data_IF_291705788285
#
_entry.id   IF_291705788285
#
_cell.length_a   1.000
_cell.length_b   1.000
_cell.length_c   1.000
_cell.angle_alpha   90.00
_cell.angle_beta   90.00
_cell.angle_gamma   90.00
#
_symmetry.space_group_name_H-M   'P 1'
#
loop_
_entity.id
_entity.type
_entity.pdbx_description
1 polymer ?
#
# COMPACT_ATOMS: atom_id res chain seq x y z
N UNK A 1 -0.58 42.77 -61.36
CA UNK A 1 0.99 42.43 -62.15
C UNK A 1 1.63 41.96 -60.97
N UNK A 2 1.91 40.63 -60.66
CA UNK A 2 3.21 39.93 -59.53
C UNK A 2 3.76 39.07 -60.13
N UNK A 3 4.78 39.72 -60.39
CA UNK A 3 5.68 38.57 -61.49
C UNK A 3 6.05 37.22 -60.44
N UNK A 4 5.34 36.29 -60.85
CA UNK A 4 6.02 35.11 -60.42
C UNK A 4 7.95 35.14 -60.73
N UNK A 5 8.84 34.92 -60.15
CA UNK A 5 10.15 34.53 -60.95
C UNK A 5 9.91 33.02 -60.98
N UNK A 6 10.36 32.59 -62.43
CA UNK A 6 10.63 31.58 -62.75
C UNK A 6 12.24 31.23 -61.94
N UNK A 7 12.26 30.55 -61.11
CA UNK A 7 13.60 29.91 -61.03
C UNK A 7 13.88 29.33 -61.66
N UNK A 8 15.17 29.22 -62.53
CA UNK A 8 15.30 28.20 -63.79
C UNK A 8 15.93 26.88 -62.74
N UNK A 9 15.37 25.76 -63.17
CA UNK A 9 15.30 24.36 -62.62
C UNK A 9 16.97 24.23 -63.25
N UNK A 10 17.87 24.49 -62.80
CA UNK A 10 19.15 23.64 -63.24
C UNK A 10 18.72 22.21 -63.26
N UNK A 11 19.08 21.48 -64.47
CA UNK A 11 18.84 19.48 -64.89
C UNK A 11 19.71 19.26 -63.53
N UNK A 12 19.12 19.27 -62.28
CA UNK A 12 20.24 18.58 -61.28
C UNK A 12 20.25 17.44 -61.29
N UNK A 13 19.41 16.35 -62.47
CA UNK A 13 19.31 15.05 -62.42
C UNK A 13 20.14 14.31 -62.44
N UNK A 14 21.51 14.52 -62.65
CA UNK A 14 22.71 14.32 -62.81
C UNK A 14 23.54 14.35 -61.47
N UNK A 15 23.22 15.70 -60.89
CA UNK A 15 24.45 16.00 -59.41
C UNK A 15 24.19 14.57 -58.30
N UNK A 16 23.10 13.79 -58.23
CA UNK A 16 23.78 12.57 -57.57
C UNK A 16 24.54 11.70 -57.90
N UNK A 17 24.65 11.35 -59.45
CA UNK A 17 25.62 10.77 -60.01
C UNK A 17 27.14 11.35 -60.08
N UNK A 18 27.51 12.05 -60.48
CA UNK A 18 28.57 13.31 -60.36
C UNK A 18 29.01 13.33 -58.97
N UNK A 19 28.46 13.17 -57.75
CA UNK A 19 28.73 12.74 -56.51
C UNK A 19 29.40 11.46 -55.91
N UNK A 20 28.47 10.54 -56.72
CA UNK A 20 28.90 9.09 -57.00
C UNK A 20 30.29 8.67 -57.51
N UNK A 21 30.56 9.34 -58.52
CA UNK A 21 31.49 9.23 -59.26
C UNK A 21 32.73 9.68 -58.79
N UNK A 22 32.21 11.00 -58.15
CA UNK A 22 33.57 12.08 -57.68
C UNK A 22 33.71 10.75 -56.13
N UNK A 23 32.76 10.11 -55.63
CA UNK A 23 33.37 9.58 -54.12
C UNK A 23 33.99 8.04 -54.44
N UNK A 24 33.69 7.40 -56.13
CA UNK A 24 34.84 5.97 -56.60
C UNK A 24 35.71 6.50 -56.36
N UNK A 25 36.26 7.72 -57.45
CA UNK A 25 37.72 8.07 -57.70
C UNK A 25 38.03 8.59 -56.43
N UNK A 26 37.66 8.85 -55.41
CA UNK A 26 38.50 9.85 -54.26
C UNK A 26 38.39 8.25 -53.34
N UNK A 27 37.67 6.95 -53.10
CA UNK A 27 38.08 5.68 -52.90
C UNK A 27 39.18 5.63 -53.76
N UNK A 28 39.01 5.51 -54.72
CA UNK A 28 40.24 4.65 -55.36
C UNK A 28 41.71 5.47 -55.23
N UNK A 29 41.74 7.17 -55.61
CA UNK A 29 42.63 7.90 -54.92
C UNK A 29 43.43 7.26 -53.77
N UNK A 30 41.99 7.39 -52.58
CA UNK A 30 42.76 6.98 -51.14
C UNK A 30 43.38 5.73 -50.94
N UNK A 31 42.86 4.48 -51.78
CA UNK A 31 43.26 3.07 -51.74
C UNK A 31 45.09 3.23 -52.16
N UNK A 32 44.76 3.73 -53.64
CA UNK A 32 45.77 4.15 -54.22
C UNK A 32 47.33 4.66 -53.48
N UNK A 33 46.98 6.00 -53.43
CA UNK A 33 47.61 6.50 -52.29
C UNK A 33 48.52 6.36 -50.97
N UNK A 34 47.00 5.30 -49.98
CA UNK A 34 47.28 4.92 -48.91
C UNK A 34 46.93 3.69 -48.54
N UNK A 35 47.39 2.99 -49.69
CA UNK A 35 46.93 1.35 -49.59
C UNK A 35 47.81 0.79 -48.17
N UNK A 36 49.33 1.31 -47.90
CA UNK A 36 50.42 0.43 -47.22
C UNK A 36 49.79 1.24 -45.91
N UNK A 37 49.12 2.49 -45.80
CA UNK A 37 49.12 2.51 -44.39
C UNK A 37 47.29 2.17 -43.94
N UNK A 38 46.48 1.82 -44.85
CA UNK A 38 45.05 1.29 -44.48
C UNK A 38 45.47 -0.52 -44.48
N UNK A 39 46.21 -1.20 -45.00
CA UNK A 39 46.34 -2.46 -44.71
C UNK A 39 47.01 -2.39 -43.49
N UNK A 40 47.98 -1.99 -43.40
CA UNK A 40 48.79 -1.89 -42.17
C UNK A 40 47.80 -1.42 -40.73
N UNK A 41 46.71 -0.41 -41.00
CA UNK A 41 45.60 -0.52 -39.85
C UNK A 41 45.08 -1.42 -39.60
N UNK A 42 44.34 -2.13 -41.11
CA UNK A 42 43.33 -3.47 -40.94
C UNK A 42 44.24 -4.87 -39.89
N UNK A 43 45.45 -4.83 -40.84
CA UNK A 43 46.21 -6.01 -39.99
C UNK A 43 46.49 -5.74 -38.75
N UNK A 44 46.66 -4.40 -38.14
CA UNK A 44 46.85 -3.69 -36.21
C UNK A 44 45.67 -4.36 -35.66
N UNK A 45 44.64 -4.22 -36.32
CA UNK A 45 43.60 -4.07 -35.22
C UNK A 45 42.76 -5.96 -35.62
N UNK A 46 42.90 -6.45 -37.00
CA UNK A 46 42.94 -7.85 -37.01
C UNK A 46 44.06 -8.92 -35.87
N UNK A 47 45.61 -8.43 -35.94
CA UNK A 47 46.06 -9.61 -35.01
C UNK A 47 46.14 -8.47 -33.68
N UNK A 48 45.41 -7.65 -32.95
CA UNK A 48 44.79 -7.34 -31.65
C UNK A 48 43.41 -8.43 -31.46
N UNK A 49 42.89 -8.29 -32.22
CA UNK A 49 41.82 -9.04 -32.54
C UNK A 49 41.85 -10.65 -32.01
N UNK A 50 42.36 -11.14 -32.99
CA UNK A 50 43.21 -12.19 -33.35
C UNK A 50 43.74 -12.93 -32.12
N UNK A 51 45.10 -12.25 -31.36
CA UNK A 51 45.63 -12.07 -30.38
C UNK A 51 44.66 -12.19 -29.16
N UNK A 52 43.82 -11.72 -29.09
CA UNK A 52 42.80 -11.70 -27.93
C UNK A 52 41.79 -13.23 -27.92
N UNK A 53 41.21 -13.55 -29.02
CA UNK A 53 40.36 -14.65 -29.25
C UNK A 53 41.46 -15.69 -28.79
N UNK A 54 42.76 -15.92 -29.86
CA UNK A 54 43.58 -17.51 -29.29
C UNK A 54 44.01 -17.35 -27.97
N UNK A 55 43.72 -16.48 -27.28
CA UNK A 55 44.04 -16.35 -25.65
C UNK A 55 43.12 -17.37 -25.15
N UNK A 56 41.58 -16.71 -25.78
CA UNK A 56 40.92 -18.27 -24.92
C UNK A 56 40.63 -19.68 -26.21
N UNK A 57 41.05 -19.67 -27.44
CA UNK A 57 41.13 -20.63 -28.25
C UNK A 57 42.44 -21.41 -28.36
N UNK A 58 42.93 -21.16 -27.97
CA UNK A 58 44.35 -21.74 -28.21
C UNK A 58 44.46 -22.29 -29.97
N UNK A 59 43.66 -22.13 -30.93
CA UNK A 59 43.59 -22.88 -32.13
C UNK A 59 45.29 -22.46 -32.83
N UNK A 60 45.84 -23.51 -33.18
CA UNK A 60 46.96 -23.34 -34.10
C UNK A 60 46.74 -23.02 -35.55
N UNK A 61 45.36 -23.09 -36.04
CA UNK A 61 45.46 -22.24 -37.16
C UNK A 61 45.36 -20.95 -37.17
N UNK A 62 44.79 -19.91 -36.12
CA UNK A 62 44.30 -18.95 -35.78
C UNK A 62 45.55 -18.28 -35.74
N UNK A 63 47.21 -19.07 -34.80
CA UNK A 63 47.92 -18.77 -34.83
C UNK A 63 49.33 -18.48 -35.84
N UNK A 64 49.01 -19.62 -36.73
CA UNK A 64 49.66 -19.48 -38.13
C UNK A 64 49.13 -18.27 -38.79
N UNK A 65 48.12 -18.28 -39.23
CA UNK A 65 47.14 -16.25 -39.52
C UNK A 65 47.68 -15.21 -38.70
N UNK A 66 47.81 -14.63 -37.47
CA UNK A 66 48.61 -14.24 -37.21
C UNK A 66 50.06 -13.62 -37.06
N UNK A 67 50.49 -15.15 -37.31
CA UNK A 67 51.90 -14.93 -37.60
C UNK A 67 52.38 -14.36 -38.81
N UNK A 68 51.59 -15.02 -40.06
CA UNK A 68 51.17 -14.54 -41.80
C UNK A 68 50.91 -12.73 -41.73
N UNK A 69 49.84 -12.51 -40.84
CA UNK A 69 49.89 -10.83 -41.00
C UNK A 69 51.18 -10.11 -40.27
N UNK A 70 51.87 -10.99 -39.17
CA UNK A 70 52.97 -9.85 -39.05
C UNK A 70 53.94 -10.09 -39.53
N UNK A 71 54.41 -10.94 -40.53
CA UNK A 71 55.46 -11.73 -41.45
C UNK A 71 55.49 -10.99 -42.77
N UNK A 72 54.21 -10.38 -43.73
CA UNK A 72 53.71 -9.91 -44.99
C UNK A 72 53.99 -8.58 -44.83
N UNK A 73 54.66 -8.62 -46.43
CA UNK A 73 55.21 -7.05 -46.17
C UNK A 73 54.23 -6.18 -47.03
N UNK A 74 53.47 -5.41 -46.10
CA UNK A 74 52.12 -4.99 -46.35
C UNK A 74 51.89 -3.57 -47.75
N UNK A 75 53.22 -3.47 -48.52
CA UNK A 75 53.28 -2.99 -49.78
C UNK A 75 52.57 -4.36 -50.51
N UNK A 76 52.59 -5.51 -50.65
CA UNK A 76 53.10 -6.57 -51.63
C UNK A 76 50.98 -7.11 -51.75
N UNK A 77 49.89 -6.76 -50.54
CA UNK A 77 49.28 -7.31 -50.33
C UNK A 77 48.05 -6.84 -51.26
N UNK A 78 47.52 -7.93 -52.30
CA UNK A 78 46.05 -7.87 -52.94
C UNK A 78 45.03 -7.53 -52.00
N UNK A 79 44.26 -7.02 -52.68
CA UNK A 79 42.59 -6.62 -52.38
C UNK A 79 42.24 -8.19 -51.61
N UNK A 80 41.98 -9.09 -52.97
CA UNK A 80 41.47 -10.28 -52.24
C UNK A 80 41.95 -11.11 -51.40
N UNK A 81 43.56 -10.82 -51.22
CA UNK A 81 44.46 -11.76 -49.97
C UNK A 81 44.31 -10.59 -48.91
N UNK A 82 43.97 -9.47 -49.05
CA UNK A 82 43.07 -8.40 -47.60
C UNK A 82 41.58 -9.25 -47.34
N UNK A 83 41.51 -9.48 -48.04
CA UNK A 83 39.83 -9.74 -47.81
C UNK A 83 39.28 -10.88 -47.32
N UNK A 84 40.15 -12.37 -47.58
CA UNK A 84 40.10 -13.45 -47.23
C UNK A 84 40.70 -13.77 -45.63
N UNK A 85 42.41 -12.98 -45.61
CA UNK A 85 42.06 -12.90 -44.39
C UNK A 85 41.57 -12.36 -42.72
N UNK A 86 41.26 -11.33 -43.82
CA UNK A 86 40.05 -10.35 -42.73
C UNK A 86 38.74 -11.15 -42.74
N UNK A 87 38.16 -12.12 -43.54
CA UNK A 87 37.32 -12.46 -43.46
C UNK A 87 37.19 -14.07 -42.77
N UNK A 88 38.79 -14.57 -42.23
CA UNK A 88 39.07 -15.70 -42.07
C UNK A 88 38.96 -15.84 -40.48
N UNK A 89 39.82 -14.58 -39.57
CA UNK A 89 39.66 -13.96 -38.36
C UNK A 89 37.88 -13.46 -38.02
N UNK A 90 37.50 -12.92 -38.91
CA UNK A 90 36.15 -12.42 -38.46
C UNK A 90 35.15 -13.52 -38.42
N UNK A 91 35.21 -14.88 -39.00
CA UNK A 91 34.53 -15.97 -38.64
C UNK A 91 34.49 -16.33 -37.06
N UNK A 92 36.01 -16.21 -36.57
CA UNK A 92 36.14 -16.32 -35.17
C UNK A 92 35.86 -15.07 -34.24
N UNK A 93 35.62 -13.92 -34.80
CA UNK A 93 35.01 -12.99 -33.86
C UNK A 93 33.34 -13.03 -34.11
N UNK A 94 32.72 -14.14 -34.64
CA UNK A 94 30.99 -13.88 -34.28
C UNK A 94 31.27 -14.28 -32.94
N UNK A 95 31.82 -15.25 -32.73
CA UNK A 95 31.45 -16.14 -31.51
C UNK A 95 31.44 -15.49 -30.70
N UNK A 96 32.43 -14.79 -29.83
CA UNK A 96 32.33 -13.45 -28.53
C UNK A 96 31.47 -12.67 -28.62
N UNK A 97 31.05 -12.07 -30.31
CA UNK A 97 30.26 -11.25 -30.19
C UNK A 97 28.80 -11.94 -30.19
N UNK A 98 28.46 -12.78 -30.60
CA UNK A 98 27.05 -13.55 -30.58
C UNK A 98 26.71 -13.99 -29.13
N UNK A 99 27.85 -14.18 -28.21
CA UNK A 99 27.74 -14.27 -27.02
C UNK A 99 26.98 -12.90 -25.91
N UNK A 100 28.07 -12.55 -26.54
CA UNK A 100 27.24 -10.65 -26.41
C UNK A 100 25.88 -10.63 -26.30
N UNK A 101 25.63 -10.36 -27.56
CA UNK A 101 24.59 -10.85 -27.91
C UNK A 101 23.22 -11.26 -27.51
N UNK A 102 23.45 -12.26 -27.06
CA UNK A 102 22.32 -13.57 -26.65
C UNK A 102 22.72 -12.90 -25.09
N UNK A 103 23.45 -12.65 -24.49
CA UNK A 103 23.71 -11.97 -23.16
C UNK A 103 22.70 -10.40 -23.05
N UNK A 104 22.93 -10.03 -24.33
CA UNK A 104 21.77 -8.91 -24.14
C UNK A 104 20.70 -9.26 -24.19
N UNK A 105 20.57 -9.97 -25.13
CA UNK A 105 19.03 -10.72 -25.11
C UNK A 105 18.40 -11.01 -24.49
N UNK A 106 19.05 -11.51 -23.18
CA UNK A 106 18.72 -12.83 -22.08
C UNK A 106 17.88 -11.39 -21.16
N UNK A 107 19.38 -10.09 -20.82
CA UNK A 107 19.35 -9.23 -19.86
C UNK A 107 18.12 -8.30 -20.90
N UNK A 108 17.94 -7.92 -22.15
CA UNK A 108 16.70 -6.99 -22.41
C UNK A 108 15.12 -8.20 -22.59
N UNK A 109 15.20 -9.47 -22.28
CA UNK A 109 14.12 -10.30 -22.13
C UNK A 109 13.66 -9.81 -20.73
N UNK A 110 14.71 -10.14 -19.67
CA UNK A 110 14.56 -10.27 -18.24
C UNK A 110 13.97 -8.69 -17.70
N UNK A 111 14.54 -7.81 -18.38
CA UNK A 111 14.38 -6.53 -18.03
C UNK A 111 13.11 -5.76 -17.99
N UNK A 112 12.66 -6.57 -19.53
CA UNK A 112 11.14 -5.58 -19.84
C UNK A 112 10.34 -5.89 -19.12
N UNK A 113 9.75 -4.32 -18.53
CA UNK A 113 8.76 -4.29 -17.16
C UNK A 113 7.30 -4.73 -18.03
N UNK A 114 6.89 -4.62 -19.36
CA UNK A 114 5.83 -5.35 -19.97
C UNK A 114 5.51 -6.23 -19.92
N UNK A 115 6.82 -7.32 -19.62
CA UNK A 115 6.33 -8.81 -19.34
C UNK A 115 6.26 -9.12 -18.00
N UNK A 116 6.92 -8.38 -17.23
CA UNK A 116 6.63 -8.71 -15.69
C UNK A 116 4.96 -8.76 -15.23
N UNK A 117 4.34 -7.72 -15.47
CA UNK A 117 3.12 -7.98 -15.28
C UNK A 117 2.28 -8.90 -15.68
N UNK A 118 2.25 -10.05 -16.25
CA UNK A 118 1.26 -11.06 -17.35
C UNK A 118 0.98 -11.96 -16.44
N UNK A 119 0.55 -12.08 -14.99
CA UNK A 119 -0.06 -12.81 -14.15
C UNK A 119 -1.11 -12.31 -14.34
N UNK A 120 -2.13 -13.61 -14.82
CA UNK A 120 -3.83 -13.46 -14.34
C UNK A 120 -4.29 -13.55 -12.78
N UNK A 121 -4.67 -12.57 -12.20
CA UNK A 121 -4.57 -12.98 -10.91
C UNK A 121 -6.19 -13.36 -10.41
N UNK A 122 -6.30 -13.98 -9.27
CA UNK A 122 -8.16 -14.17 -8.45
C UNK A 122 -7.67 -13.26 -7.59
N UNK A 123 -9.26 -13.05 -6.52
CA UNK A 123 -9.17 -12.00 -5.69
C UNK A 123 -7.93 -12.64 -4.61
N UNK A 124 -8.03 -14.38 -4.37
CA UNK A 124 -7.34 -14.70 -3.16
C UNK A 124 -5.78 -14.30 -3.58
N UNK A 125 -5.22 -15.12 -5.16
CA UNK A 125 -3.91 -14.34 -5.12
C UNK A 125 -3.38 -12.91 -5.11
N UNK A 126 -4.03 -12.26 -5.76
CA UNK A 126 -3.96 -10.64 -5.66
C UNK A 126 -3.90 -10.10 -4.20
N UNK A 127 -4.39 -10.79 -3.54
CA UNK A 127 -4.62 -10.63 -1.80
C UNK A 127 -3.27 -11.09 -1.57
N UNK A 128 -2.90 -12.18 -1.82
CA UNK A 128 -1.54 -12.64 -1.38
C UNK A 128 -0.48 -12.25 -1.90
N UNK A 129 -0.54 -11.75 -3.01
CA UNK A 129 0.52 -11.13 -3.15
C UNK A 129 0.81 -9.56 -2.42
N UNK A 130 0.06 -8.97 -2.32
CA UNK A 130 -0.52 -7.24 -1.94
C UNK A 130 -0.29 -7.53 -0.62
N UNK A 131 -0.26 -8.55 0.31
CA UNK A 131 -0.18 -8.35 1.51
C UNK A 131 1.51 -7.89 1.89
N UNK A 132 2.06 -8.16 1.20
CA UNK A 132 3.62 -7.56 1.78
C UNK A 132 3.66 -6.14 1.42
N UNK A 133 2.87 -5.38 0.55
CA UNK A 133 2.87 -4.06 0.29
C UNK A 133 1.96 -3.48 1.26
N UNK A 134 0.90 -3.51 1.69
CA UNK A 134 -0.20 -3.19 2.32
C UNK A 134 -0.13 -4.47 3.63
N UNK A 135 0.46 -4.15 4.51
CA UNK A 135 0.50 -5.32 5.76
C UNK A 135 -1.21 -5.20 6.69
N UNK A 136 -1.82 -3.91 6.47
CA UNK A 136 -3.07 -3.90 6.92
C UNK A 136 -4.18 -4.99 6.67
N UNK A 137 -4.33 -5.54 5.48
CA UNK A 137 -4.78 -6.45 5.30
C UNK A 137 -4.70 -8.18 5.22
N UNK A 138 -3.30 -8.33 5.94
CA UNK A 138 -2.46 -9.29 6.45
C UNK A 138 -3.37 -10.02 7.54
N UNK A 139 -3.96 -9.56 8.33
CA UNK A 139 -5.18 -10.21 9.41
C UNK A 139 -6.10 -10.99 9.04
N UNK A 140 -6.96 -10.49 7.97
CA UNK A 140 -8.11 -11.31 7.17
C UNK A 140 -7.11 -12.32 6.11
N UNK A 141 -6.10 -12.21 5.55
CA UNK A 141 -5.73 -12.95 4.44
C UNK A 141 -6.11 -14.79 4.70
N UNK A 142 -6.06 -15.08 5.74
CA UNK A 142 -6.19 -16.80 5.96
C UNK A 142 -7.58 -16.89 6.24
N UNK A 143 -8.42 -16.05 6.81
CA UNK A 143 -9.68 -16.02 6.74
C UNK A 143 -10.43 -16.35 5.58
N UNK A 144 -11.51 -17.24 5.68
CA UNK A 144 -12.68 -17.09 4.54
C UNK A 144 -14.48 -16.46 5.09
N UNK A 145 -14.37 -15.40 5.32
CA UNK A 145 -15.17 -14.19 5.84
C UNK A 145 -16.61 -14.61 5.27
N UNK A 146 -16.72 -15.14 3.76
CA UNK A 146 -17.58 -15.16 2.72
C UNK A 146 -18.40 -15.99 3.29
N UNK A 147 -17.72 -17.28 3.69
CA UNK A 147 -18.81 -18.34 4.08
C UNK A 147 -19.36 -18.64 5.56
N UNK A 148 -18.90 -17.26 6.25
CA UNK A 148 -19.00 -17.56 7.98
C UNK A 148 -20.29 -16.81 7.66
N UNK A 149 -21.09 -17.18 9.04
CA UNK A 149 -22.43 -16.02 9.43
C UNK A 149 -21.88 -14.96 10.09
N UNK A 150 -22.50 -14.04 9.23
CA UNK A 150 -22.25 -12.66 9.33
C UNK A 150 -23.22 -11.86 10.92
N UNK A 151 -23.36 -12.63 12.04
CA UNK A 151 -23.91 -12.55 13.70
C UNK A 151 -22.96 -13.17 14.11
N UNK A 152 -22.27 -14.06 13.87
CA UNK A 152 -21.61 -15.18 14.85
C UNK A 152 -19.70 -14.66 14.23
N UNK A 153 -18.77 -15.29 15.77
CA UNK A 153 -17.25 -15.50 15.38
C UNK A 153 -16.82 -13.70 16.18
N UNK A 154 -15.44 -13.83 15.89
CA UNK A 154 -14.75 -12.60 15.97
C UNK A 154 -15.25 -11.25 15.23
N UNK A 155 -14.89 -11.47 13.76
CA UNK A 155 -15.28 -10.99 13.28
C UNK A 155 -17.16 -9.95 12.80
N UNK A 156 -18.04 -10.96 13.44
CA UNK A 156 -19.45 -10.29 13.44
C UNK A 156 -19.56 -8.79 13.09
N UNK A 157 -20.92 -8.87 12.57
CA UNK A 157 -21.11 -7.24 12.54
C UNK A 157 -21.99 -6.49 13.75
N UNK A 158 -21.75 -5.25 13.31
CA UNK A 158 -22.48 -4.58 14.66
C UNK A 158 -23.76 -4.99 14.62
N UNK A 159 -24.05 -4.82 15.78
CA UNK A 159 -25.55 -4.61 16.58
C UNK A 159 -26.36 -3.77 15.91
N UNK A 160 -27.29 -4.06 15.45
CA UNK A 160 -28.23 -2.73 15.14
C UNK A 160 -29.29 -2.81 16.72
N UNK A 161 -29.79 -1.28 16.86
CA UNK A 161 -30.29 -1.04 17.82
C UNK A 161 -31.52 -1.82 18.24
N UNK A 162 -32.12 -2.95 17.17
CA UNK A 162 -33.28 -3.38 17.68
C UNK A 162 -32.16 -4.80 18.00
N UNK A 163 -31.23 -5.48 17.72
CA UNK A 163 -30.63 -6.71 18.08
C UNK A 163 -30.42 -6.45 19.34
N UNK A 164 -29.56 -5.16 19.37
CA UNK A 164 -28.75 -4.42 20.70
C UNK A 164 -29.68 -4.58 22.03
N UNK A 165 -30.91 -4.25 21.57
CA UNK A 165 -32.12 -4.13 22.58
C UNK A 165 -32.66 -5.47 23.33
N UNK A 166 -32.83 -6.68 22.06
CA UNK A 166 -33.53 -7.77 22.52
C UNK A 166 -31.97 -8.54 23.30
N UNK A 167 -30.95 -8.46 22.61
CA UNK A 167 -29.80 -8.97 23.12
C UNK A 167 -29.46 -8.46 24.93
N UNK A 168 -29.72 -7.82 25.08
CA UNK A 168 -29.65 -7.02 26.49
C UNK A 168 -31.05 -6.89 27.30
N UNK A 169 -31.90 -7.44 26.57
CA UNK A 169 -33.75 -7.34 27.39
C UNK A 169 -34.14 -6.40 28.16
N UNK A 170 -33.69 -5.18 26.75
CA UNK A 170 -34.06 -3.49 27.01
C UNK A 170 -35.47 -3.01 26.82
N UNK A 171 -36.04 -4.04 26.06
CA UNK A 171 -37.44 -3.84 25.35
C UNK A 171 -38.90 -4.17 26.39
N UNK A 172 -39.61 -2.99 26.66
CA UNK A 172 -40.58 -3.31 27.45
C UNK A 172 -42.10 -3.09 26.75
N UNK A 173 -43.30 -3.06 27.08
CA UNK A 173 -44.14 -2.40 26.48
C UNK A 173 -44.84 -1.24 27.17
N UNK A 174 -45.32 -0.48 25.91
CA UNK A 174 -45.48 1.00 25.96
C UNK A 174 -46.77 1.29 26.94
N UNK A 175 -46.53 1.65 27.96
CA UNK A 175 -47.62 2.22 28.73
C UNK A 175 -48.45 2.77 28.65
N UNK A 176 -49.89 3.14 28.59
CA UNK A 176 -50.77 4.33 27.98
C UNK A 176 -51.00 5.20 28.62
N UNK A 177 -50.54 5.19 30.13
CA UNK A 177 -50.59 6.07 31.03
C UNK A 177 -49.58 6.81 31.56
N UNK A 178 -48.15 6.46 30.92
CA UNK A 178 -46.96 7.08 31.07
C UNK A 178 -46.04 7.36 29.67
N UNK A 179 -46.52 6.56 28.70
CA UNK A 179 -46.02 7.21 27.76
C UNK A 179 -47.18 8.04 26.70
N UNK A 180 -46.74 9.13 26.34
CA UNK A 180 -47.99 9.70 24.91
C UNK A 180 -47.73 9.05 24.01
N UNK A 181 -49.31 8.40 23.61
CA UNK A 181 -49.27 8.13 22.12
C UNK A 181 -49.54 9.24 21.03
N UNK A 182 -48.88 8.94 20.27
CA UNK A 182 -48.16 9.87 18.99
C UNK A 182 -48.80 9.03 18.31
N UNK A 183 -49.82 10.16 17.31
CA UNK A 183 -50.57 8.85 15.73
C UNK A 183 -49.45 9.28 15.38
N UNK A 184 -49.55 7.50 14.76
CA UNK A 184 -48.85 6.70 13.73
C UNK A 184 -47.63 5.89 14.53
N UNK A 185 -47.16 6.06 15.76
CA UNK A 185 -46.39 4.98 16.42
C UNK A 185 -46.75 3.96 17.13
N UNK A 186 -48.25 3.50 16.34
CA UNK A 186 -48.41 2.02 16.77
C UNK A 186 -47.96 0.59 16.32
N UNK A 187 -47.88 -0.02 17.45
CA UNK A 187 -47.05 -1.18 17.54
C UNK A 187 -45.10 -1.48 17.15
N UNK A 188 -45.11 0.11 18.55
CA UNK A 188 -43.38 -0.07 18.52
C UNK A 188 -43.48 -0.16 20.14
N UNK A 189 -41.70 -0.56 20.47
CA UNK A 189 -41.80 -1.03 22.07
C UNK A 189 -41.56 0.23 22.70
N UNK A 190 -41.05 0.35 24.29
CA UNK A 190 -40.38 1.39 24.50
C UNK A 190 -39.22 1.00 25.69
N UNK A 191 -38.37 1.39 25.99
CA UNK A 191 -36.99 1.07 26.70
C UNK A 191 -37.49 1.24 27.99
N UNK A 192 -36.76 -0.03 28.50
CA UNK A 192 -35.99 -0.05 29.79
C UNK A 192 -35.11 0.79 30.32
N UNK A 193 -35.43 1.91 30.72
CA UNK A 193 -34.38 3.38 30.45
C UNK A 193 -33.43 2.96 32.04
N UNK A 194 -33.86 2.49 33.05
CA UNK A 194 -32.86 2.06 33.60
C UNK A 194 -31.85 0.78 33.84
N UNK A 195 -32.51 -0.19 32.89
CA UNK A 195 -31.57 -0.94 32.17
C UNK A 195 -30.69 -0.96 31.15
N UNK A 196 -31.10 0.23 30.36
CA UNK A 196 -30.30 0.85 29.51
C UNK A 196 -29.03 1.75 29.79
N UNK A 197 -29.35 2.53 31.32
CA UNK A 197 -28.44 3.04 31.79
C UNK A 197 -27.53 2.49 32.57
N UNK A 198 -27.58 1.05 32.99
CA UNK A 198 -26.77 0.47 33.40
C UNK A 198 -25.73 -0.28 32.53
N UNK A 199 -26.52 -0.52 30.95
CA UNK A 199 -25.49 -1.37 30.24
C UNK A 199 -24.65 -0.44 29.42
N UNK A 200 -25.53 0.90 29.16
CA UNK A 200 -24.71 1.83 28.77
C UNK A 200 -23.31 2.21 29.49
N UNK A 201 -23.51 2.65 30.97
CA UNK A 201 -22.38 3.01 31.62
C UNK A 201 -21.02 1.65 31.79
N UNK A 202 -22.17 0.13 31.99
CA UNK A 202 -20.63 -0.79 31.97
C UNK A 202 -20.11 -0.91 30.19
N UNK A 203 -20.29 -0.17 29.05
CA UNK A 203 -19.78 0.04 28.01
C UNK A 203 -18.50 1.15 28.28
N UNK A 204 -18.44 1.78 28.94
CA UNK A 204 -17.55 2.86 28.86
C UNK A 204 -16.48 2.71 29.24
N UNK A 205 -16.17 1.24 30.42
CA UNK A 205 -14.88 0.60 30.21
C UNK A 205 -14.39 1.17 31.31
N UNK A 206 -12.64 1.26 31.43
CA UNK A 206 -12.06 1.50 32.81
C UNK A 206 -12.12 3.08 32.89
N UNK A 207 -11.70 3.61 34.19
CA UNK A 207 -10.78 4.83 33.94
C UNK A 207 -9.74 4.66 33.75
N UNK A 208 -9.45 5.91 33.30
CA UNK A 208 -7.64 6.74 32.69
C UNK A 208 -6.86 6.85 33.92
N UNK A 209 -6.35 5.81 34.46
CA UNK A 209 -5.08 6.18 35.50
C UNK A 209 -3.38 5.87 34.80
N UNK A 210 -3.06 6.64 33.68
CA UNK A 210 -2.45 6.11 32.94
C UNK A 210 -2.06 4.99 31.74
N UNK A 211 -1.12 5.82 31.31
CA UNK A 211 -0.85 4.34 29.86
C UNK A 211 -0.42 3.27 29.99
N UNK A 212 0.55 2.84 31.20
CA UNK A 212 1.01 1.63 31.82
C UNK A 212 0.03 0.93 32.15
N UNK A 213 -1.23 1.75 32.97
CA UNK A 213 -2.72 0.60 33.20
C UNK A 213 -3.37 0.40 31.99
N UNK A 214 -3.42 0.32 30.89
CA UNK A 214 -4.27 0.44 29.66
C UNK A 214 -3.99 -1.16 29.27
N UNK A 215 -5.10 -1.74 28.97
CA UNK A 215 -4.73 -2.92 27.63
C UNK A 215 -3.98 -2.62 27.00
N UNK A 216 -3.03 -4.06 26.35
CA UNK A 216 -1.40 -3.42 25.13
C UNK A 216 -2.22 -3.19 24.09
N UNK A 217 -3.77 -3.71 23.44
CA UNK A 217 -3.94 -3.15 22.65
C UNK A 217 -4.09 -1.60 22.33
N UNK A 218 -4.76 -1.36 23.18
CA UNK A 218 -5.09 0.03 23.97
C UNK A 218 -3.51 1.23 23.66
N UNK A 219 -2.64 0.42 24.78
CA UNK A 219 -1.05 1.23 24.59
C UNK A 219 -0.70 1.43 23.52
N UNK A 220 -0.71 -0.04 22.42
CA UNK A 220 0.25 0.75 21.48
C UNK A 220 -0.88 1.00 20.36
N UNK A 221 -1.77 1.39 19.94
CA UNK A 221 -2.51 1.93 19.00
C UNK A 221 -2.57 3.47 20.07
N UNK A 222 -2.61 3.99 21.05
CA UNK A 222 -2.11 5.22 22.10
C UNK A 222 -0.75 5.83 21.47
N UNK A 223 0.09 4.67 21.17
CA UNK A 223 1.47 5.04 20.61
C UNK A 223 1.36 5.60 19.44
N UNK A 224 0.66 4.85 18.08
CA UNK A 224 0.39 5.27 17.31
C UNK A 224 -0.37 6.45 17.22
N UNK A 225 -0.80 6.79 17.87
CA UNK A 225 -1.68 8.57 17.42
C UNK A 225 -0.97 9.52 18.67
N UNK A 226 -0.07 9.09 19.11
CA UNK A 226 0.40 9.75 19.66
C UNK A 226 1.81 10.08 18.65
N UNK A 227 2.32 9.73 18.14
CA UNK A 227 3.61 9.64 16.94
C UNK A 227 2.76 10.29 16.08
N UNK A 228 1.61 10.32 15.42
CA UNK A 228 0.70 11.22 14.43
C UNK A 228 0.52 12.37 15.24
N UNK A 229 -0.11 12.39 15.93
CA UNK A 229 0.10 13.86 16.92
C UNK A 229 1.21 14.99 16.58
N UNK A 230 2.13 14.56 16.85
CA UNK A 230 3.72 14.63 17.04
C UNK A 230 4.45 14.47 15.73
N UNK A 231 3.51 14.39 14.59
CA UNK A 231 4.54 14.25 13.39
C UNK A 231 5.52 13.15 13.18
N UNK A 232 5.57 12.36 13.81
CA UNK A 232 6.45 11.13 13.63
C UNK A 232 5.63 10.20 12.83
N UNK A 233 5.68 9.93 11.71
CA UNK A 233 4.67 9.34 10.60
C UNK A 233 5.46 7.53 10.57
N UNK A 234 6.79 7.68 10.84
CA UNK A 234 8.05 6.53 10.42
C UNK A 234 7.53 5.66 12.12
N UNK A 235 7.75 6.14 13.08
CA UNK A 235 6.91 5.89 14.37
C UNK A 235 5.60 4.73 14.38
N UNK A 236 5.04 5.81 14.07
CA UNK A 236 3.61 5.17 13.74
C UNK A 236 3.53 3.79 12.52
N UNK A 237 3.97 4.08 11.66
CA UNK A 237 4.08 2.97 10.57
C UNK A 237 5.02 2.11 11.02
N UNK A 238 5.75 1.77 11.72
CA UNK A 238 6.72 1.13 11.97
C UNK A 238 5.51 0.10 13.06
N UNK A 239 5.29 0.66 14.18
CA UNK A 239 4.40 0.35 15.24
C UNK A 239 3.18 -1.18 14.34
N UNK A 240 2.79 0.22 13.36
CA UNK A 240 1.29 -0.40 12.63
C UNK A 240 1.78 -1.92 12.26
N UNK A 241 2.95 -1.83 11.07
CA UNK A 241 3.70 -2.84 10.39
C UNK A 241 4.02 -4.26 11.48
N UNK A 242 4.32 -3.80 12.31
CA UNK A 242 4.97 -5.02 12.71
C UNK A 242 3.85 -5.64 13.83
N UNK A 243 2.95 -4.89 14.12
CA UNK A 243 2.14 -5.06 14.66
C UNK A 243 0.47 -6.14 13.55
N UNK A 244 0.64 -5.58 12.05
CA UNK A 244 0.27 -6.53 11.11
C UNK A 244 1.11 -7.88 10.90
N UNK A 245 2.20 -7.51 11.01
CA UNK A 245 3.32 -9.22 10.94
C UNK A 245 3.21 -10.05 11.68
N UNK A 246 3.36 -9.36 13.08
CA UNK A 246 3.57 -10.24 14.32
C UNK A 246 1.44 -11.10 14.62
N UNK A 247 1.08 -10.28 14.43
CA UNK A 247 -0.56 -10.48 14.26
C UNK A 247 -0.35 -12.31 13.78
N UNK A 248 -0.27 -12.52 12.37
CA UNK A 248 0.35 -13.57 11.16
C UNK A 248 0.66 -14.40 12.18
N UNK A 249 2.27 -14.09 12.54
CA UNK A 249 2.56 -15.38 13.77
C UNK A 249 2.08 -15.77 14.76
N UNK A 250 1.09 -15.02 14.77
CA UNK A 250 0.08 -15.59 16.27
C UNK A 250 0.08 -14.57 17.34
N UNK A 251 1.22 -14.01 17.81
CA UNK A 251 0.55 -12.92 19.23
C UNK A 251 1.36 -11.56 18.71
N UNK A 252 0.60 -10.83 18.31
CA UNK A 252 1.05 -9.63 18.03
C UNK A 252 2.22 -9.12 19.56
N UNK A 253 3.31 -8.19 18.90
CA UNK A 253 4.22 -8.01 19.65
C UNK A 253 4.00 -6.47 20.09
N UNK A 254 3.24 -5.90 21.21
CA UNK A 254 2.85 -4.71 21.97
C UNK A 254 4.31 -3.95 22.27
N UNK A 255 5.19 -4.72 22.90
CA UNK A 255 5.82 -3.74 23.27
C UNK A 255 7.20 -2.84 22.58
N UNK A 256 6.96 -2.67 20.69
CA UNK A 256 7.28 -1.84 19.95
C UNK A 256 6.80 -0.62 20.49
N UNK A 257 5.55 -0.15 21.22
CA UNK A 257 4.82 1.03 21.60
C UNK A 257 5.63 1.49 22.81
N UNK A 258 6.29 0.92 23.15
CA UNK A 258 6.85 1.35 24.69
C UNK A 258 8.10 2.44 24.68
N UNK A 259 9.03 2.56 23.74
CA UNK A 259 9.78 3.84 23.10
C UNK A 259 9.00 4.83 22.55
N UNK A 260 7.61 4.93 22.16
CA UNK A 260 6.90 6.30 21.44
C UNK A 260 6.15 6.43 22.89
N UNK A 261 5.61 5.56 23.46
CA UNK A 261 4.85 5.89 24.61
C UNK A 261 5.64 6.83 25.49
N UNK A 262 6.73 6.55 26.07
CA UNK A 262 7.69 7.35 26.88
C UNK A 262 8.16 8.60 26.34
N UNK A 263 8.67 8.62 24.97
CA UNK A 263 8.66 9.83 23.83
C UNK A 263 7.62 10.79 24.07
N UNK A 264 6.21 10.13 23.74
CA UNK A 264 5.51 11.69 23.87
C UNK A 264 4.53 11.55 24.81
N UNK A 265 4.47 10.71 25.66
CA UNK A 265 2.93 10.59 26.49
C UNK A 265 3.35 12.25 27.94
N UNK A 266 4.33 13.08 27.66
CA UNK A 266 4.44 14.40 27.92
C UNK A 266 4.35 15.74 26.86
N UNK A 267 4.15 15.08 25.96
CA UNK A 267 3.64 16.47 24.90
C UNK A 267 2.68 17.05 25.37
N UNK A 268 2.24 18.09 25.05
CA UNK A 268 1.84 18.86 25.40
C UNK A 268 0.18 18.54 25.20
N UNK A 269 0.07 18.73 23.65
CA UNK A 269 -1.36 17.91 23.43
C UNK A 269 -2.26 16.91 23.79
N UNK A 270 -1.09 15.77 24.42
CA UNK A 270 -1.67 14.68 24.90
C UNK A 270 -1.71 14.82 26.22
N UNK A 271 -0.88 15.77 26.94
CA UNK A 271 -1.12 16.21 28.03
C UNK A 271 -3.26 16.69 28.60
N UNK A 272 -2.73 17.66 27.13
CA UNK A 272 -4.64 18.43 27.33
C UNK A 272 -5.71 17.34 26.80
N UNK A 273 -4.88 16.06 26.27
CA UNK A 273 -6.40 15.44 25.93
C UNK A 273 -6.61 14.58 26.95
N UNK A 274 -5.39 14.44 27.52
CA UNK A 274 -5.63 12.97 29.21
C UNK A 274 -6.13 14.05 30.20
N UNK A 275 -6.06 15.25 30.18
CA UNK A 275 -6.71 16.23 31.29
C UNK A 275 -7.95 16.38 31.18
N UNK A 276 -8.75 16.43 29.75
CA UNK A 276 -9.93 16.67 29.65
C UNK A 276 -11.03 15.18 29.49
N UNK A 277 -10.59 13.85 29.53
CA UNK A 277 -11.15 13.12 29.46
C UNK A 277 -10.92 11.51 30.42
N UNK A 278 -12.24 11.18 30.79
CA UNK A 278 -11.97 10.50 32.15
C UNK A 278 -11.92 8.79 31.48
N UNK A 279 -12.35 8.50 30.96
CA UNK A 279 -11.80 7.21 31.02
C UNK A 279 -11.15 6.43 29.65
N UNK A 280 -10.71 5.66 29.41
CA UNK A 280 -9.27 4.80 28.59
C UNK A 280 -9.58 5.50 27.20
N UNK A 281 -11.60 4.82 26.98
CA UNK A 281 -12.11 5.00 25.70
C UNK A 281 -12.30 6.26 25.15
N UNK A 282 -12.93 7.12 25.49
CA UNK A 282 -12.21 8.63 25.87
C UNK A 282 -11.51 9.05 25.73
N UNK A 283 -10.28 8.67 26.47
CA UNK A 283 -8.88 9.21 26.32
C UNK A 283 -8.59 8.65 24.57
N UNK A 284 -8.83 7.75 24.10
CA UNK A 284 -8.49 6.81 23.13
C UNK A 284 -9.04 7.66 22.12
N UNK A 285 -10.68 7.87 21.64
CA UNK A 285 -11.35 8.47 20.97
C UNK A 285 -10.66 10.07 20.68
N UNK A 286 -10.26 10.98 21.91
CA UNK A 286 -9.66 12.12 21.52
C UNK A 286 -8.27 12.05 20.80
N UNK A 287 -7.43 11.01 21.07
CA UNK A 287 -6.04 11.08 20.44
C UNK A 287 -6.40 10.65 18.66
N UNK A 288 -7.10 9.47 18.73
CA UNK A 288 -7.25 9.18 17.19
C UNK A 288 -7.86 10.41 16.52
N UNK A 289 -8.81 11.47 17.28
CA UNK A 289 -9.22 12.35 16.92
C UNK A 289 -8.39 13.89 16.41
N UNK A 290 -7.45 13.60 17.47
CA UNK A 290 -5.88 14.62 17.43
C UNK A 290 -4.90 14.50 15.99
N UNK A 291 -5.02 12.92 16.45
CA UNK A 291 -3.68 11.68 15.12
C UNK A 291 -4.32 12.43 13.99
N UNK A 292 -5.59 12.51 13.43
CA UNK A 292 -6.19 12.97 12.02
C UNK A 292 -5.93 13.79 11.72
N UNK A 293 -5.26 15.29 12.56
CA UNK A 293 -5.28 16.21 12.47
C UNK A 293 -4.10 16.51 11.10
N UNK A 294 -2.80 15.89 11.71
CA UNK A 294 -1.68 15.08 10.79
C UNK A 294 -1.93 14.73 9.53
N UNK A 295 -2.86 13.39 9.38
CA UNK A 295 -3.37 13.05 7.95
C UNK A 295 -4.45 12.23 8.49
N UNK A 296 -4.66 11.49 7.33
CA UNK A 296 -5.65 10.15 7.30
C UNK A 296 -5.11 9.42 8.47
N UNK A 297 -5.49 8.75 8.96
CA UNK A 297 -5.13 7.30 10.26
C UNK A 297 -7.04 5.99 10.19
N UNK A 298 -6.86 5.58 9.44
CA UNK A 298 -8.12 5.07 8.95
C UNK A 298 -7.92 3.56 9.59
N UNK A 299 -9.39 2.87 9.75
CA UNK A 299 -9.37 2.47 10.92
C UNK A 299 -8.76 0.79 10.25
N UNK A 300 -8.53 0.91 8.54
CA UNK A 300 -8.34 -0.29 7.97
C UNK A 300 -6.92 -0.94 8.41
N UNK A 301 -5.90 0.14 9.10
CA UNK A 301 -4.55 -0.40 9.32
C UNK A 301 -4.51 -1.05 10.81
N UNK A 302 -5.36 -0.99 11.62
CA UNK A 302 -5.48 -1.97 12.94
C UNK A 302 -7.12 -2.68 12.50
N UNK A 303 -6.77 -3.41 11.44
CA UNK A 303 -8.17 -4.21 11.43
C UNK A 303 -7.74 -5.37 12.30
N UNK A 304 -6.65 -6.11 12.81
CA UNK A 304 -6.03 -6.89 13.86
C UNK A 304 -6.83 -6.62 14.76
N UNK A 305 -6.97 -5.08 15.28
CA UNK A 305 -8.20 -4.92 16.14
C UNK A 305 -9.35 -5.83 16.59
N UNK A 306 -10.05 -5.80 15.64
CA UNK A 306 -11.58 -6.29 15.68
C UNK A 306 -12.07 -7.63 16.39
N UNK A 307 -10.60 -8.57 16.28
CA UNK A 307 -11.21 -10.06 16.76
C UNK A 307 -10.35 -9.31 18.10
N UNK A 308 -9.37 -9.05 18.45
CA UNK A 308 -8.72 -8.70 19.80
C UNK A 308 -9.70 -7.73 21.00
N UNK A 309 -10.03 -6.63 20.52
CA UNK A 309 -11.28 -5.86 20.94
C UNK A 309 -12.18 -5.14 19.87
N UNK A 310 -13.36 -5.87 20.51
CA UNK A 310 -14.48 -5.86 19.46
C UNK A 310 -15.01 -3.83 20.30
N UNK A 311 -15.34 -4.13 21.55
CA UNK A 311 -15.49 -2.60 21.78
C UNK A 311 -14.08 -1.73 21.37
N UNK A 312 -13.24 -1.28 21.70
CA UNK A 312 -12.14 -0.29 21.27
C UNK A 312 -11.97 -0.34 19.34
N UNK A 313 -12.41 -1.25 19.00
CA UNK A 313 -12.60 -1.46 17.26
C UNK A 313 -13.65 -0.43 17.36
N UNK A 314 -14.55 -0.87 17.43
CA UNK A 314 -16.11 0.00 17.42
C UNK A 314 -15.94 1.41 17.81
N UNK A 315 -15.55 1.80 18.93
CA UNK A 315 -14.92 3.04 19.47
C UNK A 315 -14.40 4.08 18.69
N UNK A 316 -13.16 3.48 17.98
CA UNK A 316 -12.35 4.20 16.92
C UNK A 316 -13.01 4.55 15.54
N UNK A 317 -13.74 3.41 15.39
CA UNK A 317 -14.58 3.71 14.09
C UNK A 317 -15.42 4.51 14.07
N UNK A 318 -16.15 4.61 15.41
CA UNK A 318 -17.19 6.14 15.36
C UNK A 318 -16.51 7.28 15.48
N UNK A 319 -15.55 7.55 15.82
CA UNK A 319 -14.57 8.98 16.05
C UNK A 319 -14.53 9.52 14.37
N UNK A 320 -15.28 10.77 14.01
CA UNK A 320 -15.50 10.87 13.28
C UNK A 320 -17.00 11.04 12.46
N UNK A 321 -17.83 10.04 12.93
CA UNK A 321 -19.48 9.81 12.46
C UNK A 321 -19.97 10.50 13.58
N UNK A 322 -21.12 10.84 13.36
CA UNK A 322 -22.09 11.46 14.23
C UNK A 322 -23.16 10.63 14.79
N UNK A 323 -23.27 9.62 14.04
CA UNK A 323 -23.91 8.54 14.65
C UNK A 323 -23.43 7.41 15.22
N UNK A 324 -23.18 6.88 16.51
CA UNK A 324 -21.95 5.47 17.16
C UNK A 324 -23.24 4.26 16.94
N UNK A 325 -22.42 2.87 16.82
CA UNK A 325 -23.25 1.81 16.89
C UNK A 325 -23.42 1.66 18.18
N UNK A 326 -24.41 1.24 18.63
CA UNK A 326 -25.27 1.06 19.80
C UNK A 326 -24.03 0.33 20.50
N UNK A 327 -23.18 -0.53 20.30
CA UNK A 327 -22.53 -1.05 21.33
C UNK A 327 -21.34 -0.23 21.76
N UNK A 328 -21.74 0.85 20.92
CA UNK A 328 -20.38 1.63 21.90
C UNK A 328 -21.25 3.19 21.83
N UNK A 329 -22.48 3.13 22.38
CA UNK A 329 -23.08 4.81 22.45
C UNK A 329 -23.03 5.14 23.86
N UNK A 330 -22.95 4.45 24.53
CA UNK A 330 -22.49 5.06 26.02
C UNK A 330 -20.99 5.52 26.40
N UNK A 331 -19.66 4.72 25.50
CA UNK A 331 -18.35 5.46 25.70
C UNK A 331 -18.62 6.84 24.74
N UNK A 332 -19.65 6.56 23.72
CA UNK A 332 -19.28 7.68 22.55
C UNK A 332 -20.36 9.03 22.85
N UNK A 333 -21.40 9.00 23.89
CA UNK A 333 -22.42 9.69 24.84
C UNK A 333 -21.01 10.84 25.25
N UNK A 334 -20.49 10.10 26.41
CA UNK A 334 -19.55 9.78 27.50
C UNK A 334 -18.34 11.21 26.75
N UNK A 335 -17.98 10.82 25.72
CA UNK A 335 -16.90 11.29 24.98
C UNK A 335 -17.37 13.00 24.40
N UNK A 336 -18.80 12.82 23.79
CA UNK A 336 -19.18 14.04 23.04
C UNK A 336 -19.41 15.21 24.81
N UNK A 337 -20.07 14.61 25.61
CA UNK A 337 -20.30 15.13 27.02
C UNK A 337 -18.83 15.94 27.66
N UNK A 338 -17.94 15.31 27.46
CA UNK A 338 -16.91 15.87 28.07
C UNK A 338 -16.14 16.63 26.91
N UNK A 339 -16.25 16.47 25.88
CA UNK A 339 -15.98 17.79 25.32
C UNK A 339 -16.83 19.30 25.28
N UNK A 340 -18.06 18.78 24.89
CA UNK A 340 -19.30 19.90 25.09
C UNK A 340 -18.27 20.65 26.16
N UNK A 341 -18.29 19.88 28.14
CA UNK A 341 -18.19 20.29 29.41
C UNK A 341 -16.54 21.16 29.23
N UNK A 342 -15.84 20.69 28.25
CA UNK A 342 -14.45 21.01 28.39
C UNK A 342 -13.70 20.27 29.64
N UNK A 343 -14.34 19.43 30.07
CA UNK A 343 -13.46 18.72 31.18
C UNK A 343 -13.64 17.56 31.35
N UNK A 344 -12.79 16.95 32.11
CA UNK A 344 -13.34 15.06 32.50
C UNK A 344 -14.37 15.33 32.94
N UNK A 345 -15.16 14.17 33.01
CA UNK A 345 -15.84 13.41 33.98
C UNK A 345 -16.40 11.85 34.34
N UNK A 346 -16.15 11.98 35.69
CA UNK A 346 -16.19 10.72 36.32
C UNK A 346 -17.52 9.52 36.38
N UNK A 347 -18.59 11.01 36.44
CA UNK A 347 -19.82 10.56 36.33
C UNK A 347 -20.07 9.77 35.17
N UNK A 348 -20.91 8.99 34.67
CA UNK A 348 -21.37 8.82 33.47
C UNK A 348 -22.56 9.99 33.04
N UNK A 349 -21.97 10.15 31.36
CA UNK A 349 -22.92 10.82 30.99
C UNK A 349 -23.68 10.59 29.81
N UNK A 350 -24.28 9.61 30.01
CA UNK A 350 -24.70 8.48 28.74
C UNK A 350 -26.24 8.99 28.53
N UNK A 351 -26.96 9.75 29.42
CA UNK A 351 -28.41 9.68 28.52
C UNK A 351 -28.99 10.43 27.36
N UNK A 352 -27.92 10.78 26.78
CA UNK A 352 -28.30 11.00 24.85
C UNK A 352 -28.15 9.74 24.07
N UNK A 353 -27.42 8.54 24.75
CA UNK A 353 -27.45 7.03 24.20
C UNK A 353 -28.72 6.28 24.43
N UNK A 354 -29.51 6.81 25.39
CA UNK A 354 -30.69 6.31 25.72
C UNK A 354 -31.72 6.98 25.56
N UNK A 355 -31.51 8.44 24.63
CA UNK A 355 -32.63 9.31 23.83
C UNK A 355 -32.72 8.72 22.57
N UNK A 356 -31.55 8.47 22.22
CA UNK A 356 -30.90 8.02 20.80
C UNK A 356 -30.89 6.67 20.46
N UNK A 357 -31.14 5.87 21.83
CA UNK A 357 -31.97 4.36 21.27
C UNK A 357 -33.34 4.50 21.16
N UNK A 358 -33.76 5.27 22.35
CA UNK A 358 -35.50 5.47 22.47
C UNK A 358 -35.88 5.55 20.70
N UNK A 359 -35.50 6.65 20.24
CA UNK A 359 -35.66 7.17 18.84
C UNK A 359 -35.17 5.91 18.09
N UNK A 360 -34.33 5.33 17.74
CA UNK A 360 -34.13 4.53 16.88
C UNK A 360 -35.46 2.96 16.86
N UNK A 361 -35.78 2.70 18.03
CA UNK A 361 -36.88 1.81 18.64
C UNK A 361 -38.00 1.86 17.62
N UNK A 362 -38.55 3.23 18.25
CA UNK A 362 -39.39 3.82 17.63
C UNK A 362 -39.71 3.69 16.11
N UNK A 363 -38.57 3.84 15.51
CA UNK A 363 -38.75 3.94 13.90
C UNK A 363 -38.92 2.04 13.23
N UNK A 364 -38.92 1.07 14.54
CA UNK A 364 -39.39 -0.58 14.23
C UNK A 364 -40.55 -0.81 14.48
N UNK A 365 -41.26 -0.64 13.90
CA UNK A 365 -42.34 -1.62 13.87
C UNK A 365 -42.35 -2.88 13.90
N UNK A 366 -43.06 -3.41 15.00
CA UNK A 366 -42.96 -4.87 15.35
C UNK A 366 -44.17 -5.69 15.08
N UNK A 367 -44.46 -7.00 14.88
CA UNK A 367 -44.92 -8.24 14.27
C UNK A 367 -46.06 -8.06 15.90
N UNK A 368 -47.61 -8.65 15.12
CA UNK A 368 -48.08 -8.67 16.44
C UNK A 368 -48.30 -9.69 17.33
N UNK A 369 -47.52 -10.87 17.09
CA UNK A 369 -46.38 -11.53 17.74
C UNK A 369 -45.67 -11.35 18.82
N UNK A 370 -44.58 -10.89 17.86
CA UNK A 370 -43.69 -9.55 18.80
C UNK A 370 -43.83 -9.13 20.12
N UNK A 371 -45.10 -8.13 19.78
CA UNK A 371 -45.37 -7.12 20.60
C UNK A 371 -46.29 -8.23 22.07
N UNK A 372 -46.73 -9.16 21.58
CA UNK A 372 -47.33 -10.11 22.54
C UNK A 372 -45.91 -10.59 23.54
N UNK A 373 -44.87 -10.87 23.04
CA UNK A 373 -44.04 -11.70 23.65
C UNK A 373 -43.07 -10.56 24.59
N UNK A 374 -43.20 -9.54 24.39
CA UNK A 374 -43.00 -7.96 25.70
C UNK A 374 -43.22 -8.26 26.59
N UNK A 375 -42.94 -7.91 27.70
CA UNK A 375 -43.27 -8.13 28.92
C UNK A 375 -43.24 -6.23 29.51
N UNK A 376 -44.49 -5.78 30.15
CA UNK A 376 -44.16 -4.56 30.76
C UNK A 376 -42.82 -4.12 31.65
#
# INVERSE_FOLDING_TARGET
MAQQSQGQGGDNSMAPVWIIVLLFFCVYFVWKLGHSYIVSAVFFINIWEGKLINLFLNNPLLAEQISLMETVPVSGVDWNTLVSITQEIGDYMRYPIVFILLGLAVLSYKSNIILKYKKAHNMSTLRAQEQFNWPAIMPVIKEDLVSQDVNKGPWAMALTPMEFARKYNLLRKEDILMDSQTPGLEMTAAIRKSDAKRVFTMQLGPYWEGFEHCAPQAYALAAVFMARINRDREAANLILHTLDKTYVTGKPDFSVARPIIKKYQGSEIVQEITAKHAYVLTVMGSLIQAAREDGVVPSSEFLWLKPVDRRLWYMLNCIGRQTPYAEVAGPFAHWRAEKEMGRRSLVPMIDEAIKALEIAIKEIKLTPRQMQELEP
#
